data_IF_861815803851
#
_entry.id   IF_861815803851
#
_cell.length_a   1.000
_cell.length_b   1.000
_cell.length_c   1.000
_cell.angle_alpha   90.00
_cell.angle_beta   90.00
_cell.angle_gamma   90.00
#
_symmetry.space_group_name_H-M   'P 1'
#
loop_
_entity.id
_entity.type
_entity.pdbx_description
1 polymer ?
#
# COMPACT_ATOMS: atom_id res chain seq x y z
N UNK A 1 -21.21 46.03 14.47
CA UNK A 1 -21.96 45.63 15.16
C UNK A 1 -21.18 44.29 14.39
N UNK A 2 -20.92 43.85 14.50
CA UNK A 2 -20.31 42.68 13.77
C UNK A 2 -20.31 41.35 14.90
N UNK A 3 -21.55 40.24 13.94
CA UNK A 3 -21.96 39.21 14.91
C UNK A 3 -20.86 37.93 14.65
N UNK A 4 -20.53 37.57 15.39
CA UNK A 4 -19.21 36.47 15.40
C UNK A 4 -20.21 35.24 14.97
N UNK A 5 -19.85 34.37 14.06
CA UNK A 5 -20.04 32.77 13.68
C UNK A 5 -19.62 32.21 14.79
N UNK A 6 -19.68 31.24 15.42
CA UNK A 6 -19.10 30.41 16.11
C UNK A 6 -18.71 28.76 15.68
N UNK A 7 -17.63 29.24 15.59
CA UNK A 7 -16.58 27.51 15.16
C UNK A 7 -16.94 26.70 15.82
N UNK A 8 -17.03 25.28 14.99
CA UNK A 8 -16.70 24.37 16.18
C UNK A 8 -15.60 23.73 16.77
N UNK A 9 -15.44 24.06 18.21
CA UNK A 9 -14.32 23.38 18.71
C UNK A 9 -12.93 22.81 18.05
N UNK A 10 -12.03 23.37 18.59
CA UNK A 10 -10.83 23.00 17.90
C UNK A 10 -10.35 21.91 18.90
N UNK A 11 -10.20 20.91 18.43
CA UNK A 11 -9.29 19.24 19.29
C UNK A 11 -8.34 19.87 20.21
N UNK A 12 -8.54 20.42 21.32
CA UNK A 12 -7.48 20.48 22.53
C UNK A 12 -7.73 20.18 23.50
N UNK A 13 -6.79 19.45 24.22
CA UNK A 13 -6.96 18.12 25.23
C UNK A 13 -6.67 16.90 25.47
N UNK A 14 -5.54 16.21 24.42
CA UNK A 14 -4.95 15.04 24.56
C UNK A 14 -3.37 15.14 25.67
N UNK A 15 -3.98 15.48 27.37
CA UNK A 15 -2.82 15.50 27.82
C UNK A 15 -2.87 14.25 28.20
N UNK A 16 -1.99 13.29 27.74
CA UNK A 16 -1.78 12.19 27.06
C UNK A 16 -1.39 11.04 26.31
N UNK A 17 -0.73 11.37 26.25
CA UNK A 17 -0.01 11.09 24.73
C UNK A 17 -0.36 9.52 24.20
N UNK A 18 -1.39 9.03 23.46
CA UNK A 18 -1.70 7.81 22.92
C UNK A 18 -0.57 7.47 23.00
N UNK A 19 -0.81 5.46 23.43
CA UNK A 19 0.22 5.16 22.97
C UNK A 19 -0.12 3.49 22.21
N UNK A 20 0.23 3.70 21.29
CA UNK A 20 -0.02 2.47 20.40
C UNK A 20 0.98 1.29 20.26
N UNK A 21 0.32 -0.09 20.84
CA UNK A 21 1.34 -1.67 20.88
C UNK A 21 0.96 -2.03 19.07
N UNK A 22 2.06 -1.49 18.89
CA UNK A 22 1.98 -1.80 17.00
C UNK A 22 2.91 -3.60 16.99
N UNK A 23 1.76 -4.19 16.68
CA UNK A 23 1.73 -5.85 16.54
C UNK A 23 1.62 -6.56 14.88
N UNK A 24 3.29 -6.98 14.65
CA UNK A 24 3.21 -7.97 13.13
C UNK A 24 4.48 -8.07 12.77
N UNK A 25 4.70 -8.51 11.51
CA UNK A 25 6.12 -8.51 10.58
C UNK A 25 6.35 -7.59 10.68
N UNK A 26 7.90 -6.59 11.60
CA UNK A 26 8.59 -6.00 11.14
C UNK A 26 9.92 -5.89 11.14
N UNK A 27 10.43 -5.26 10.46
CA UNK A 27 11.88 -5.15 10.29
C UNK A 27 12.55 -4.25 11.64
N UNK A 28 13.92 -4.74 11.83
CA UNK A 28 14.44 -3.71 12.87
C UNK A 28 15.00 -2.54 12.26
N UNK A 29 14.91 -1.41 12.59
CA UNK A 29 15.41 -0.02 12.50
C UNK A 29 16.70 0.23 11.60
N UNK A 30 16.75 1.09 10.12
CA UNK A 30 17.59 1.35 9.32
C UNK A 30 18.04 0.51 8.20
N UNK A 31 17.16 -1.10 8.49
CA UNK A 31 17.24 -1.84 7.25
C UNK A 31 16.12 -1.16 5.87
N UNK A 32 16.46 -1.55 4.56
CA UNK A 32 15.82 -1.50 3.63
C UNK A 32 14.63 -2.90 3.53
N UNK A 33 13.51 -2.20 3.81
CA UNK A 33 12.46 -3.22 4.32
C UNK A 33 12.40 -3.69 2.57
N UNK A 34 12.66 -5.42 2.60
CA UNK A 34 11.85 -6.28 1.47
C UNK A 34 10.73 -6.62 1.57
N UNK A 35 9.85 -6.28 0.22
CA UNK A 35 8.49 -6.20 0.29
C UNK A 35 7.43 -5.49 1.12
N UNK A 36 6.35 -4.99 0.11
CA UNK A 36 5.25 -4.10 0.07
C UNK A 36 4.89 -3.93 1.62
N UNK A 37 4.57 -5.31 2.56
CA UNK A 37 3.97 -5.60 3.95
C UNK A 37 5.03 -4.41 4.77
N UNK A 38 6.35 -5.23 4.71
CA UNK A 38 7.24 -4.83 5.85
C UNK A 38 7.40 -2.98 5.30
N UNK A 39 7.56 -3.39 4.63
CA UNK A 39 7.55 -1.30 3.93
C UNK A 39 6.70 -0.73 4.89
N UNK A 40 5.45 -1.23 4.53
CA UNK A 40 4.31 -0.14 4.69
C UNK A 40 4.07 -0.05 6.22
N UNK A 41 4.15 -1.26 6.86
CA UNK A 41 4.12 -1.06 7.97
C UNK A 41 5.07 -0.44 8.99
N UNK A 42 6.31 -0.39 8.46
CA UNK A 42 7.53 0.33 8.75
C UNK A 42 7.37 1.98 8.40
N UNK A 43 6.99 2.56 7.13
CA UNK A 43 6.08 3.52 6.82
C UNK A 43 4.59 4.17 7.60
N UNK A 44 4.14 3.23 8.49
CA UNK A 44 3.00 3.59 9.20
C UNK A 44 3.39 3.74 10.44
N UNK A 45 4.62 2.99 10.91
CA UNK A 45 5.34 3.22 12.41
C UNK A 45 5.92 4.41 12.28
N UNK A 46 6.87 5.22 11.16
CA UNK A 46 7.25 6.34 11.27
C UNK A 46 6.63 7.28 10.75
N UNK A 47 5.32 7.28 10.31
CA UNK A 47 4.30 8.48 10.18
C UNK A 47 3.44 8.56 11.67
N UNK A 48 2.90 7.64 12.36
CA UNK A 48 2.62 7.61 14.05
C UNK A 48 3.44 8.71 14.51
N UNK A 49 4.82 8.00 14.50
CA UNK A 49 5.71 8.81 15.76
C UNK A 49 6.14 10.27 15.18
N UNK A 50 6.07 10.44 14.01
CA UNK A 50 5.74 11.89 13.18
C UNK A 50 4.90 12.86 13.66
N UNK A 51 3.63 12.23 13.94
CA UNK A 51 1.93 12.80 14.48
C UNK A 51 2.72 12.37 16.13
N UNK A 52 3.65 12.64 16.92
CA UNK A 52 3.85 12.49 18.52
C UNK A 52 2.70 11.38 18.62
N UNK A 53 2.69 10.32 18.28
CA UNK A 53 1.77 9.23 18.69
C UNK A 53 3.08 8.21 19.50
N UNK A 54 3.12 7.63 20.89
CA UNK A 54 4.10 6.77 21.18
C UNK A 54 3.77 4.89 20.72
N UNK A 55 4.66 5.01 19.93
CA UNK A 55 4.50 3.45 19.12
C UNK A 55 5.44 2.57 19.67
N UNK A 56 4.87 1.33 20.51
CA UNK A 56 5.98 0.07 21.10
C UNK A 56 5.74 -0.77 20.30
N UNK A 57 6.69 -1.52 19.76
CA UNK A 57 6.86 -2.42 18.53
C UNK A 57 7.19 -3.46 19.00
N UNK A 58 5.80 -4.22 18.81
CA UNK A 58 6.09 -6.40 19.06
C UNK A 58 5.90 -6.90 17.69
N UNK A 59 7.54 -6.94 17.27
CA UNK A 59 7.99 -7.67 16.25
C UNK A 59 7.64 -9.01 16.03
N UNK A 60 6.95 -9.23 15.08
CA UNK A 60 6.76 -10.91 14.74
C UNK A 60 8.33 -12.14 14.55
N UNK A 61 8.49 -12.95 15.06
CA UNK A 61 9.57 -13.78 15.06
C UNK A 61 9.92 -13.71 13.55
N UNK A 62 11.34 -13.87 13.20
CA UNK A 62 12.24 -14.04 11.64
C UNK A 62 12.46 -15.11 12.23
N UNK A 63 12.09 -16.83 11.99
CA UNK A 63 13.02 -17.73 11.99
C UNK A 63 14.42 -17.80 11.30
N UNK A 64 15.33 -18.16 11.58
CA UNK A 64 17.15 -18.36 10.57
C UNK A 64 16.52 -19.02 8.98
N UNK A 65 16.76 -18.66 7.79
CA UNK A 65 16.30 -19.16 6.45
C UNK A 65 16.81 -20.58 6.22
N UNK A 66 17.91 -20.74 7.08
CA UNK A 66 18.64 -22.41 6.81
C UNK A 66 18.05 -23.32 7.31
N UNK A 67 17.25 -23.19 8.27
CA UNK A 67 16.28 -24.17 8.80
C UNK A 67 15.28 -24.80 8.44
N UNK A 68 14.93 -26.34 8.70
CA UNK A 68 13.98 -27.10 7.99
C UNK A 68 12.33 -26.54 8.75
N UNK A 69 10.98 -26.92 7.80
CA UNK A 69 10.33 -26.80 7.89
C UNK A 69 9.86 -26.92 9.61
N UNK A 70 9.49 -28.19 9.92
CA UNK A 70 9.27 -28.22 11.44
C UNK A 70 9.76 -27.05 12.82
N UNK A 71 11.37 -27.20 12.36
CA UNK A 71 11.72 -26.12 13.09
C UNK A 71 11.16 -24.67 12.85
N UNK A 72 11.19 -24.17 11.99
CA UNK A 72 11.07 -23.06 11.57
C UNK A 72 9.30 -23.04 12.48
N UNK A 73 8.37 -23.71 12.23
CA UNK A 73 7.20 -23.69 12.97
C UNK A 73 7.06 -23.72 14.41
N UNK A 74 8.00 -24.58 15.03
CA UNK A 74 8.05 -24.44 16.48
C UNK A 74 8.70 -23.16 17.08
N UNK A 75 9.74 -22.28 16.29
CA UNK A 75 10.42 -21.27 16.10
C UNK A 75 9.70 -20.00 16.11
N UNK A 76 8.85 -20.17 15.31
CA UNK A 76 7.17 -19.10 15.50
C UNK A 76 6.69 -19.20 16.45
N UNK A 77 5.81 -20.52 16.69
CA UNK A 77 5.51 -20.91 18.27
C UNK A 77 5.95 -19.64 18.97
N UNK A 78 7.15 -20.28 19.78
CA UNK A 78 7.74 -19.43 20.42
C UNK A 78 8.60 -18.47 20.80
N UNK A 79 8.33 -18.14 19.35
CA UNK A 79 8.50 -16.31 19.09
C UNK A 79 7.23 -15.80 19.36
N UNK A 80 6.24 -16.18 18.81
CA UNK A 80 5.26 -15.73 19.39
C UNK A 80 4.20 -15.50 20.65
N UNK A 81 4.62 -16.78 21.51
CA UNK A 81 4.49 -16.48 23.12
C UNK A 81 5.53 -15.52 23.69
N UNK A 82 6.60 -15.48 23.34
CA UNK A 82 7.41 -14.16 23.64
C UNK A 82 7.08 -12.98 23.47
N UNK A 83 6.42 -12.68 22.47
CA UNK A 83 5.66 -11.40 21.63
C UNK A 83 4.23 -10.94 22.99
N UNK A 84 3.42 -12.60 23.04
CA UNK A 84 2.39 -12.60 23.64
C UNK A 84 3.04 -11.91 25.19
N UNK A 85 4.02 -12.56 25.78
CA UNK A 85 4.42 -12.48 27.55
C UNK A 85 5.07 -10.67 27.03
N UNK A 86 5.59 -10.19 26.16
CA UNK A 86 5.70 -9.06 26.32
C UNK A 86 4.92 -8.06 26.20
N UNK A 87 3.90 -8.43 25.76
CA UNK A 87 2.51 -7.37 25.23
C UNK A 87 1.85 -7.52 27.00
N UNK A 88 2.03 -8.39 27.63
CA UNK A 88 1.71 -9.07 29.19
C UNK A 88 2.49 -7.51 30.06
N UNK A 89 3.78 -7.73 29.74
CA UNK A 89 4.69 -6.90 30.90
C UNK A 89 4.43 -6.02 30.53
N UNK A 90 4.32 -5.30 29.59
CA UNK A 90 3.98 -4.32 29.29
C UNK A 90 2.64 -3.26 29.03
N UNK A 91 1.72 -4.29 29.59
CA UNK A 91 0.09 -3.76 29.23
C UNK A 91 -0.27 -2.55 29.95
N UNK A 92 0.28 -2.02 30.75
CA UNK A 92 -0.14 -0.59 31.04
C UNK A 92 0.83 0.49 30.20
N UNK A 93 1.48 0.01 29.34
CA UNK A 93 2.34 1.15 28.71
C UNK A 93 1.60 1.45 27.36
N UNK A 94 0.10 1.16 26.88
CA UNK A 94 -0.50 0.89 25.63
C UNK A 94 -1.80 0.90 26.18
N UNK A 95 -2.82 1.97 25.07
CA UNK A 95 -4.03 2.09 25.30
C UNK A 95 -4.67 1.52 24.36
N UNK A 96 -4.15 1.02 23.21
CA UNK A 96 -4.74 -0.01 22.10
C UNK A 96 -3.54 -1.19 21.52
N UNK A 97 -4.16 -1.59 20.90
CA UNK A 97 -3.10 -2.73 19.65
C UNK A 97 -3.57 -2.70 18.77
N UNK A 98 -2.65 -2.22 17.43
CA UNK A 98 -3.32 -2.53 16.25
C UNK A 98 -2.22 -3.64 15.40
N UNK A 99 -2.52 -4.66 14.89
CA UNK A 99 -2.51 -5.68 14.93
C UNK A 99 -2.47 -6.25 13.06
N UNK A 100 -1.11 -6.37 12.31
CA UNK A 100 -0.78 -6.83 11.20
C UNK A 100 -0.81 -7.95 10.97
N UNK A 101 -1.81 -9.07 10.69
CA UNK A 101 -1.83 -10.36 11.14
C UNK A 101 -1.11 -10.50 9.14
N UNK A 102 -0.32 -12.01 9.37
CA UNK A 102 0.13 -12.53 8.37
C UNK A 102 -0.44 -13.12 7.40
N UNK A 103 -2.19 -13.74 8.04
CA UNK A 103 -2.97 -14.63 8.05
C UNK A 103 -2.48 -15.59 7.28
N UNK A 104 -3.25 -16.98 6.80
CA UNK A 104 -2.59 -17.94 5.76
C UNK A 104 -2.12 -18.97 6.55
N UNK A 105 -0.66 -19.96 6.52
CA UNK A 105 -0.79 -21.23 7.32
C UNK A 105 -0.63 -20.48 8.66
N UNK A 106 -0.30 -19.14 9.15
CA UNK A 106 -0.22 -18.61 10.31
C UNK A 106 -1.06 -18.17 11.37
N UNK A 107 -2.51 -18.41 10.89
CA UNK A 107 -3.62 -17.78 11.47
C UNK A 107 -4.05 -18.46 12.89
N UNK A 108 -3.49 -19.94 12.86
CA UNK A 108 -3.34 -20.97 13.83
C UNK A 108 -3.19 -20.30 14.98
N UNK A 109 -1.79 -20.39 14.90
CA UNK A 109 -0.74 -19.64 15.87
C UNK A 109 -1.05 -18.14 16.41
N UNK A 110 -1.55 -16.99 15.27
CA UNK A 110 -1.72 -16.08 15.68
C UNK A 110 -3.13 -16.25 16.53
N UNK A 111 -4.04 -16.96 16.27
CA UNK A 111 -4.64 -17.05 17.28
C UNK A 111 -4.59 -16.65 19.00
N UNK A 112 -3.50 -17.67 19.33
CA UNK A 112 -2.88 -17.40 20.77
C UNK A 112 -2.43 -16.56 21.31
N UNK A 113 -1.85 -15.51 19.87
CA UNK A 113 -1.47 -14.12 19.95
C UNK A 113 -2.60 -13.48 20.13
N UNK A 114 -3.46 -13.72 19.64
CA UNK A 114 -4.94 -12.98 19.94
C UNK A 114 -5.68 -13.18 21.19
N UNK A 115 -5.87 -14.57 21.56
CA UNK A 115 -6.24 -14.87 23.08
C UNK A 115 -5.77 -14.34 23.86
N UNK A 116 -4.24 -13.84 23.82
CA UNK A 116 -3.83 -13.17 25.01
C UNK A 116 -4.03 -11.69 25.10
N UNK A 117 -4.19 -11.05 23.74
CA UNK A 117 -4.81 -9.65 23.61
C UNK A 117 -6.14 -9.11 23.97
N UNK A 118 -7.37 -10.26 23.96
CA UNK A 118 -8.48 -10.43 24.43
C UNK A 118 -8.79 -10.44 25.78
N UNK A 119 -8.05 -11.06 26.51
CA UNK A 119 -7.77 -10.56 28.06
C UNK A 119 -7.53 -9.63 28.61
N UNK A 120 -6.45 -9.15 27.60
CA UNK A 120 -6.18 -7.63 27.94
C UNK A 120 -7.66 -6.77 28.14
N UNK A 121 -8.61 -6.51 27.65
CA UNK A 121 -9.69 -5.95 27.34
C UNK A 121 -9.24 -4.24 27.07
N UNK A 122 -8.53 -4.35 26.00
CA UNK A 122 -8.40 -2.93 25.05
C UNK A 122 -8.58 -2.60 23.67
N UNK A 123 -8.45 -1.75 23.04
CA UNK A 123 -9.15 -1.91 21.96
C UNK A 123 -8.13 -2.17 20.93
N UNK A 124 -8.73 -3.64 19.99
CA UNK A 124 -8.01 -3.98 19.03
C UNK A 124 -8.23 -3.53 17.10
N UNK A 125 -7.59 -2.57 16.66
CA UNK A 125 -7.41 -2.50 15.54
C UNK A 125 -6.78 -4.09 14.03
N UNK A 126 -7.46 -4.78 13.80
CA UNK A 126 -6.96 -6.00 13.11
C UNK A 126 -6.66 -5.35 11.64
N UNK A 127 -5.62 -5.39 10.95
CA UNK A 127 -5.10 -4.31 9.59
C UNK A 127 -5.23 -5.78 8.68
N UNK A 128 -5.82 -5.91 7.86
CA UNK A 128 -5.70 -6.47 6.42
C UNK A 128 -4.96 -5.65 5.36
N UNK A 129 -3.75 -6.04 5.20
CA UNK A 129 -2.82 -5.44 4.62
C UNK A 129 -2.45 -6.37 3.08
N UNK A 130 -3.31 -6.93 2.72
CA UNK A 130 -2.95 -7.84 1.60
C UNK A 130 -4.09 -8.13 0.56
N UNK A 131 -3.84 -8.37 -0.88
CA UNK A 131 -4.56 -7.96 -1.41
C UNK A 131 -5.33 -9.55 -2.46
N UNK A 132 -5.31 -10.45 -0.85
CA UNK A 132 -5.35 -11.75 -1.68
C UNK A 132 -6.08 -12.05 -0.28
N UNK A 133 -6.53 -11.56 0.67
CA UNK A 133 -7.12 -11.79 2.18
C UNK A 133 -8.67 -12.50 1.53
N UNK A 134 -9.44 -12.23 1.13
CA UNK A 134 -10.96 -12.86 0.62
C UNK A 134 -10.38 -13.80 -0.15
N UNK A 135 -9.69 -14.14 -1.53
CA UNK A 135 -9.50 -15.11 -2.19
C UNK A 135 -9.06 -16.30 -0.71
N UNK A 136 -7.52 -16.04 -0.63
CA UNK A 136 -7.43 -16.93 0.52
C UNK A 136 -8.22 -17.34 1.67
N UNK A 137 -9.55 -16.74 1.95
CA UNK A 137 -10.49 -16.92 2.64
C UNK A 137 -11.11 -17.97 1.97
N UNK A 138 -11.59 -17.95 0.85
CA UNK A 138 -12.46 -19.24 0.47
C UNK A 138 -12.01 -20.11 -0.23
N UNK A 139 -10.32 -20.22 -0.27
CA UNK A 139 -9.56 -21.22 -0.99
C UNK A 139 -9.33 -21.98 0.29
N UNK A 140 -9.91 -21.97 1.42
CA UNK A 140 -9.65 -22.28 2.64
C UNK A 140 -10.82 -23.08 3.25
N UNK A 141 -10.21 -24.29 4.43
CA UNK A 141 -11.35 -24.88 4.79
C UNK A 141 -11.85 -24.21 5.50
N UNK A 142 -13.16 -24.73 6.21
CA UNK A 142 -13.92 -24.75 7.28
C UNK A 142 -13.49 -23.90 8.65
N UNK A 143 -12.69 -24.41 8.92
CA UNK A 143 -11.79 -24.04 10.62
C UNK A 143 -10.98 -22.74 10.51
N UNK A 144 -10.72 -22.70 9.39
CA UNK A 144 -9.85 -21.22 8.89
C UNK A 144 -10.84 -19.99 8.73
N UNK A 145 -11.86 -20.47 8.32
CA UNK A 145 -12.67 -19.59 7.90
C UNK A 145 -13.35 -19.14 9.44
N UNK A 146 -13.98 -19.94 10.08
CA UNK A 146 -14.51 -20.05 11.71
C UNK A 146 -13.26 -18.73 12.48
N UNK A 147 -11.99 -19.51 11.62
CA UNK A 147 -11.12 -18.57 12.96
C UNK A 147 -11.03 -17.07 12.46
N UNK A 148 -11.42 -16.82 11.03
CA UNK A 148 -11.15 -15.24 10.47
C UNK A 148 -12.25 -14.87 11.01
N UNK A 149 -12.99 -15.47 11.03
CA UNK A 149 -14.48 -14.49 11.70
C UNK A 149 -14.57 -14.37 12.64
N UNK A 150 -14.13 -15.36 13.42
CA UNK A 150 -13.70 -14.88 15.09
C UNK A 150 -13.02 -13.51 15.56
N UNK A 151 -11.59 -13.67 14.33
CA UNK A 151 -10.53 -12.49 14.43
C UNK A 151 -11.73 -11.14 14.15
N UNK A 152 -12.25 -11.52 13.03
CA UNK A 152 -13.38 -9.88 12.46
C UNK A 152 -14.24 -9.67 13.67
N UNK A 153 -14.67 -10.48 14.58
CA UNK A 153 -15.94 -10.37 15.58
C UNK A 153 -15.45 -9.63 16.58
N UNK A 154 -14.03 -10.16 16.78
CA UNK A 154 -13.66 -9.66 17.85
C UNK A 154 -12.82 -8.99 18.26
N UNK A 155 -12.16 -8.12 17.03
CA UNK A 155 -11.54 -7.10 17.16
C UNK A 155 -12.35 -5.74 17.24
N UNK A 156 -12.24 -4.53 17.80
CA UNK A 156 -13.22 -3.57 18.23
C UNK A 156 -12.99 -2.76 16.43
N UNK A 157 -12.24 -3.05 15.85
CA UNK A 157 -11.97 -2.06 14.54
C UNK A 157 -11.54 -3.26 13.45
N UNK A 158 -11.76 -3.30 12.12
CA UNK A 158 -10.92 -4.08 11.14
C UNK A 158 -10.13 -2.91 10.18
N UNK A 159 -9.03 -2.38 10.07
CA UNK A 159 -8.24 -1.58 9.36
C UNK A 159 -8.46 -2.74 8.03
N UNK A 160 -9.08 -1.77 6.58
CA UNK A 160 -8.71 -2.62 5.57
C UNK A 160 -7.77 -1.79 4.56
N UNK A 161 -6.69 -2.67 3.48
CA UNK A 161 -6.31 -1.75 2.92
C UNK A 161 -6.90 -1.36 1.49
N UNK A 162 -7.93 -1.96 1.28
CA UNK A 162 -9.20 -1.99 -0.43
C UNK A 162 -10.43 -2.16 -0.03
N UNK A 163 -10.96 -1.47 -0.39
CA UNK A 163 -12.75 -0.82 -0.01
C UNK A 163 -13.63 -2.02 -0.98
N UNK A 164 -13.06 -2.90 -1.76
CA UNK A 164 -13.44 -4.37 -2.19
C UNK A 164 -13.68 -4.97 -0.79
N UNK A 165 -13.39 -5.27 0.21
CA UNK A 165 -13.50 -5.87 1.66
C UNK A 165 -14.15 -5.49 2.65
N UNK A 166 -14.81 -4.47 2.67
CA UNK A 166 -15.22 -3.68 3.39
C UNK A 166 -17.05 -4.32 3.56
N UNK A 167 -17.64 -4.59 2.42
CA UNK A 167 -18.92 -5.72 2.65
C UNK A 167 -18.84 -7.38 3.13
N UNK A 168 -17.14 -7.66 2.80
CA UNK A 168 -16.98 -8.74 3.40
C UNK A 168 -16.66 -9.26 4.52
N UNK A 169 -16.27 -7.99 4.97
CA UNK A 169 -15.63 -7.86 6.44
C UNK A 169 -17.22 -7.27 7.50
N UNK A 170 -18.12 -6.84 6.96
CA UNK A 170 -19.15 -6.58 7.48
C UNK A 170 -20.21 -7.26 7.51
N UNK A 171 -20.24 -8.12 6.19
CA UNK A 171 -21.27 -9.48 6.57
C UNK A 171 -20.72 -10.54 7.44
N UNK A 172 -19.40 -10.56 8.10
CA UNK A 172 -18.72 -11.54 9.13
C UNK A 172 -18.83 -10.76 10.70
N UNK A 173 -20.05 -9.77 10.87
CA UNK A 173 -19.96 -8.66 11.47
C UNK A 173 -19.16 -7.84 12.28
N UNK A 174 -18.18 -7.38 11.36
CA UNK A 174 -17.35 -6.56 11.83
C UNK A 174 -17.98 -5.55 12.81
N UNK A 175 -17.65 -5.04 14.04
CA UNK A 175 -18.04 -3.77 14.60
C UNK A 175 -17.81 -2.49 13.95
N UNK A 176 -16.92 -2.04 13.36
CA UNK A 176 -16.41 -1.02 12.86
C UNK A 176 -15.55 -1.56 12.29
N UNK A 177 -15.34 -0.58 10.76
CA UNK A 177 -14.64 -0.85 9.10
C UNK A 177 -13.79 0.86 9.30
N UNK A 178 -12.07 0.60 9.14
CA UNK A 178 -11.72 1.75 8.66
C UNK A 178 -11.03 1.16 7.15
N UNK A 179 -11.28 2.17 6.65
CA UNK A 179 -10.31 2.12 5.12
C UNK A 179 -8.98 3.03 5.35
N UNK A 180 -8.32 1.64 5.41
CA UNK A 180 -6.55 2.16 6.05
C UNK A 180 -5.91 1.88 4.49
N UNK A 181 -5.70 2.69 2.95
CA UNK A 181 -5.18 2.51 2.13
C UNK A 181 -3.04 2.76 2.77
N UNK A 182 -2.25 2.44 1.47
CA UNK A 182 -1.00 2.98 1.46
C UNK A 182 -1.10 4.73 1.00
N UNK A 183 -0.13 4.84 1.64
CA UNK A 183 0.05 6.39 1.63
C UNK A 183 1.23 7.10 1.11
N UNK A 184 1.26 7.84 0.51
CA UNK A 184 2.35 8.75 -0.17
C UNK A 184 2.93 10.07 0.80
N UNK A 185 4.08 9.83 1.71
CA UNK A 185 4.76 11.64 2.47
C UNK A 185 4.38 12.93 2.31
N UNK A 186 3.69 13.31 2.92
CA UNK A 186 3.09 14.94 2.71
C UNK A 186 3.99 15.50 1.31
N UNK A 187 5.30 15.32 2.12
CA UNK A 187 6.45 16.62 1.47
C UNK A 187 6.92 15.76 0.05
N UNK A 188 6.46 14.73 -0.69
CA UNK A 188 6.57 14.51 -2.12
C UNK A 188 5.10 14.64 -3.00
N UNK A 189 3.69 15.64 -2.18
CA UNK A 189 2.64 15.70 -2.79
C UNK A 189 2.41 17.23 -2.38
N UNK A 190 2.83 17.48 -3.67
CA UNK A 190 2.43 18.95 -3.98
C UNK A 190 1.06 19.45 -4.67
N UNK A 191 0.48 20.52 -4.20
CA UNK A 191 -1.13 20.68 -4.91
C UNK A 191 -0.49 21.12 -6.00
N UNK A 192 -1.92 20.95 -6.95
CA UNK A 192 -2.49 20.45 -8.66
C UNK A 192 -1.58 22.29 -8.86
N UNK A 193 -1.59 23.11 -8.43
CA UNK A 193 -1.24 24.77 -8.49
C UNK A 193 0.15 25.06 -8.81
N UNK A 194 0.85 24.37 -8.35
CA UNK A 194 2.32 23.85 -8.32
C UNK A 194 2.55 23.32 -9.82
N UNK A 195 2.71 23.86 -10.77
CA UNK A 195 2.91 23.43 -12.11
C UNK A 195 4.46 23.02 -12.51
N UNK A 196 4.93 21.68 -11.41
CA UNK A 196 5.51 20.88 -11.47
C UNK A 196 5.57 20.13 -12.91
N UNK A 197 6.34 20.62 -13.90
CA UNK A 197 7.26 19.58 -15.30
C UNK A 197 5.91 20.22 -16.28
N UNK A 198 4.98 21.06 -16.48
CA UNK A 198 4.21 21.10 -17.64
C UNK A 198 4.86 22.38 -18.27
N UNK A 199 6.22 22.53 -18.40
CA UNK A 199 6.95 23.05 -19.79
C UNK A 199 6.48 22.23 -20.56
N UNK A 200 6.26 22.63 -21.80
CA UNK A 200 5.77 21.64 -22.42
C UNK A 200 7.01 20.71 -23.33
N UNK A 201 6.97 19.80 -23.18
CA UNK A 201 7.71 18.51 -23.61
C UNK A 201 6.95 18.40 -25.05
N UNK A 202 6.91 19.55 -26.30
CA UNK A 202 6.94 19.15 -27.16
C UNK A 202 7.78 18.36 -28.21
N UNK A 203 7.31 16.96 -28.01
CA UNK A 203 8.41 15.80 -27.98
C UNK A 203 7.93 14.08 -27.79
N UNK A 204 8.53 13.19 -27.49
CA UNK A 204 7.96 12.20 -27.29
C UNK A 204 7.32 11.49 -26.14
N UNK A 205 6.11 10.62 -26.19
CA UNK A 205 5.46 10.46 -24.76
C UNK A 205 6.80 9.61 -23.78
N UNK A 206 6.53 10.19 -22.78
CA UNK A 206 7.55 9.45 -21.84
C UNK A 206 6.31 8.59 -20.98
N UNK A 207 7.00 7.45 -21.36
CA UNK A 207 6.56 6.40 -20.48
C UNK A 207 7.70 5.96 -19.02
N UNK A 208 6.54 5.62 -18.16
CA UNK A 208 7.41 4.82 -16.83
C UNK A 208 7.22 3.78 -16.62
N UNK A 209 7.99 2.87 -15.44
CA UNK A 209 7.97 1.66 -14.70
C UNK A 209 8.82 1.72 -13.48
N UNK A 210 8.08 1.48 -12.29
CA UNK A 210 8.70 1.64 -11.29
C UNK A 210 8.28 0.54 -10.50
N UNK A 211 9.25 -0.45 -9.90
CA UNK A 211 9.11 -1.70 -9.43
C UNK A 211 9.85 -2.98 -9.67
N UNK A 212 9.84 -4.01 -8.81
CA UNK A 212 10.38 -4.91 -9.01
C UNK A 212 10.04 -5.51 -10.76
N UNK A 213 11.40 -5.92 -11.41
CA UNK A 213 11.23 -6.54 -12.47
C UNK A 213 11.20 -8.22 -12.33
N UNK A 214 9.81 -8.51 -12.65
CA UNK A 214 9.38 -9.81 -12.86
C UNK A 214 8.40 -10.07 -13.71
N UNK A 215 8.09 -11.57 -14.19
CA UNK A 215 7.55 -11.72 -15.25
C UNK A 215 5.86 -11.35 -14.27
N UNK A 216 5.13 -11.67 -13.10
CA UNK A 216 3.98 -11.31 -13.16
C UNK A 216 3.88 -9.87 -12.36
N UNK A 217 4.66 -9.32 -12.93
CA UNK A 217 4.92 -7.23 -12.79
C UNK A 217 4.50 -6.85 -14.28
N UNK A 218 4.66 -8.22 -15.67
CA UNK A 218 3.76 -7.69 -16.85
C UNK A 218 5.23 -7.09 -17.33
N UNK A 219 6.21 -6.96 -17.26
CA UNK A 219 7.46 -6.09 -17.81
C UNK A 219 7.60 -6.10 -19.60
N UNK A 220 7.19 -7.64 -19.53
CA UNK A 220 6.96 -7.86 -21.45
C UNK A 220 5.79 -6.89 -21.88
N UNK A 221 4.51 -6.75 -21.13
CA UNK A 221 3.73 -5.96 -21.69
C UNK A 221 4.15 -4.62 -21.96
N UNK A 222 4.73 -3.87 -20.66
CA UNK A 222 5.12 -2.69 -21.33
C UNK A 222 6.05 -2.39 -22.26
N UNK A 223 6.70 -3.23 -22.15
CA UNK A 223 8.39 -3.81 -23.95
C UNK A 223 6.83 -4.10 -24.93
N UNK A 224 6.19 -4.43 -25.46
CA UNK A 224 5.23 -4.80 -26.01
C UNK A 224 4.26 -3.26 -26.41
N UNK A 225 4.01 -3.23 -25.14
CA UNK A 225 3.35 -1.45 -25.36
C UNK A 225 3.83 -0.40 -26.07
N UNK A 226 5.24 0.10 -25.63
CA UNK A 226 6.21 0.65 -26.29
C UNK A 226 6.25 0.75 -27.76
N UNK A 227 6.71 -0.94 -27.79
CA UNK A 227 7.12 -0.88 -29.28
C UNK A 227 6.05 -0.98 -30.49
N UNK A 228 4.87 -0.90 -29.73
CA UNK A 228 2.95 -0.86 -30.27
C UNK A 228 3.37 0.52 -30.85
N UNK A 229 3.29 1.81 -29.80
CA UNK A 229 3.61 2.91 -30.12
C UNK A 229 4.77 3.44 -31.04
N UNK A 230 5.73 2.97 -31.58
CA UNK A 230 7.00 3.62 -32.11
C UNK A 230 6.43 2.65 -33.34
N UNK A 231 5.95 1.50 -33.69
CA UNK A 231 5.63 0.19 -35.15
C UNK A 231 4.34 1.46 -35.25
N UNK A 232 3.54 2.11 -34.59
CA UNK A 232 2.48 3.02 -35.39
C UNK A 232 3.15 4.60 -36.14
N UNK A 233 4.21 4.99 -35.58
CA UNK A 233 4.93 5.97 -35.79
C UNK A 233 4.34 7.55 -34.70
N UNK A 234 4.03 6.92 -33.20
CA UNK A 234 4.39 7.76 -31.99
C UNK A 234 5.44 7.44 -31.68
N UNK A 235 5.88 8.76 -31.54
CA UNK A 235 7.17 8.74 -30.51
C UNK A 235 7.35 8.38 -29.05
N UNK A 236 7.83 7.86 -29.03
CA UNK A 236 7.76 6.91 -27.27
C UNK A 236 8.73 6.66 -26.20
N UNK A 237 9.26 7.32 -24.95
CA UNK A 237 10.50 6.96 -24.45
C UNK A 237 9.93 6.02 -23.48
N UNK A 238 10.67 5.18 -22.63
CA UNK A 238 10.57 4.42 -21.79
C UNK A 238 11.34 4.06 -20.65
N UNK A 239 11.22 4.53 -19.68
CA UNK A 239 12.02 4.37 -18.73
C UNK A 239 11.61 2.99 -17.63
N UNK A 240 12.33 2.64 -16.98
CA UNK A 240 12.24 1.19 -16.17
C UNK A 240 12.97 1.34 -15.04
N UNK A 241 12.87 1.65 -13.82
CA UNK A 241 13.32 1.15 -12.58
C UNK A 241 13.23 0.39 -11.94
N UNK A 242 13.79 0.01 -11.37
CA UNK A 242 14.05 -1.58 -10.35
C UNK A 242 14.53 -2.44 -10.85
N UNK A 243 14.57 -3.35 -9.36
CA UNK A 243 15.88 -4.30 -10.03
C UNK A 243 14.69 -5.91 -10.05
N UNK A 244 15.47 -7.13 -10.11
CA UNK A 244 15.25 -8.42 -10.39
C UNK A 244 15.70 -9.20 -11.22
N UNK A 245 15.83 -10.66 -11.33
CA UNK A 245 16.87 -11.51 -11.68
C UNK A 245 17.94 -11.05 -12.93
N UNK A 246 19.03 -10.58 -12.52
CA UNK A 246 20.14 -10.05 -13.73
C UNK A 246 19.79 -11.09 -14.96
N UNK A 247 19.60 -12.52 -14.88
CA UNK A 247 19.58 -13.17 -16.42
C UNK A 247 18.11 -12.94 -16.57
N UNK A 248 17.03 -12.86 -16.11
CA UNK A 248 15.35 -12.00 -16.63
C UNK A 248 15.64 -10.98 -17.80
N UNK A 249 16.57 -9.64 -16.44
CA UNK A 249 16.64 -8.26 -17.18
C UNK A 249 16.94 -8.41 -18.35
N UNK A 250 18.44 -9.21 -18.54
CA UNK A 250 19.23 -9.23 -19.89
C UNK A 250 18.23 -9.74 -21.04
N UNK A 251 17.62 -11.02 -20.75
CA UNK A 251 16.61 -11.55 -21.41
C UNK A 251 15.65 -10.84 -22.45
N UNK A 252 15.19 -9.55 -21.53
CA UNK A 252 14.28 -8.67 -21.77
C UNK A 252 14.64 -7.49 -22.55
N UNK A 253 16.08 -7.14 -22.46
CA UNK A 253 17.04 -5.87 -22.93
C UNK A 253 17.61 -6.63 -24.24
N UNK A 254 17.92 -8.17 -24.59
CA UNK A 254 18.73 -8.55 -25.42
C UNK A 254 17.20 -8.68 -26.64
N UNK A 255 15.97 -8.98 -25.80
CA UNK A 255 14.82 -8.97 -26.85
C UNK A 255 14.41 -7.84 -27.54
N UNK A 256 14.74 -6.52 -26.59
CA UNK A 256 14.05 -5.42 -26.79
C UNK A 256 15.19 -3.92 -26.99
N UNK A 257 15.73 -4.66 -28.12
CA UNK A 257 16.88 -3.49 -27.82
C UNK A 257 16.63 -2.08 -28.62
N UNK A 258 16.13 -1.73 -28.25
CA UNK A 258 15.69 -0.74 -28.37
C UNK A 258 16.11 0.82 -27.78
N UNK A 259 16.67 1.87 -28.73
CA UNK A 259 17.42 3.12 -28.52
C UNK A 259 16.45 3.30 -27.79
N UNK A 260 14.94 3.66 -27.10
CA UNK A 260 14.05 4.92 -26.76
C UNK A 260 14.01 4.02 -25.03
N UNK A 261 14.66 2.53 -25.02
CA UNK A 261 14.17 1.89 -23.50
C UNK A 261 15.31 2.53 -22.58
N UNK A 262 15.20 2.75 -21.85
CA UNK A 262 16.48 3.83 -20.71
C UNK A 262 15.82 2.11 -19.53
N UNK A 263 16.89 1.34 -19.00
CA UNK A 263 16.86 0.73 -17.67
C UNK A 263 17.54 1.81 -16.30
N UNK A 264 17.07 1.74 -15.41
CA UNK A 264 18.26 2.67 -14.56
C UNK A 264 18.40 1.90 -12.92
N UNK A 265 17.88 0.25 -13.41
CA UNK A 265 18.29 -0.38 -11.75
C UNK A 265 17.55 -0.01 -10.99
N UNK A 266 17.72 -0.56 -9.61
CA UNK A 266 17.31 0.23 -8.07
C UNK A 266 17.88 1.24 -8.07
N UNK A 267 16.94 2.19 -8.06
CA UNK A 267 17.31 3.53 -7.13
C UNK A 267 17.03 3.66 -6.40
N UNK A 268 17.81 4.94 -5.13
CA UNK A 268 16.74 5.34 -4.17
C UNK A 268 15.31 6.22 -4.29
N UNK A 269 14.52 5.98 -3.58
CA UNK A 269 13.22 6.33 -3.24
C UNK A 269 13.09 8.41 -3.45
N UNK A 270 14.11 8.69 -3.26
CA UNK A 270 14.28 10.47 -3.37
C UNK A 270 14.45 10.67 -5.18
N UNK A 271 15.41 9.70 -5.68
CA UNK A 271 15.86 9.08 -7.06
C UNK A 271 14.60 9.32 -7.62
N UNK A 272 14.23 7.90 -7.21
CA UNK A 272 12.60 7.98 -8.08
C UNK A 272 11.80 9.16 -8.36
N UNK A 273 11.38 9.88 -7.70
CA UNK A 273 10.50 11.20 -7.89
C UNK A 273 11.28 11.73 -8.84
N UNK A 274 12.40 11.99 -8.48
CA UNK A 274 13.51 12.79 -9.62
C UNK A 274 13.11 12.21 -11.47
N UNK A 275 13.35 11.24 -10.72
CA UNK A 275 13.43 10.23 -12.29
C UNK A 275 12.52 10.08 -13.11
N UNK A 276 11.33 10.02 -12.86
CA UNK A 276 9.86 10.05 -13.02
C UNK A 276 9.05 11.39 -13.47
N UNK A 277 9.52 12.63 -12.50
CA UNK A 277 9.60 14.11 -12.64
C UNK A 277 9.07 14.15 -13.73
N UNK A 278 7.57 14.81 -14.39
CA UNK A 278 8.19 15.38 -15.73
C UNK A 278 7.13 14.25 -17.09
N UNK A 279 7.19 13.17 -16.64
CA UNK A 279 6.91 11.88 -17.48
C UNK A 279 5.72 11.55 -16.96
N UNK A 280 4.71 11.46 -18.21
CA UNK A 280 3.45 11.17 -19.16
C UNK A 280 2.38 10.42 -18.58
N UNK A 281 2.99 9.09 -18.37
CA UNK A 281 2.34 7.55 -18.10
C UNK A 281 2.86 7.09 -17.32
N UNK A 282 2.10 6.36 -16.60
CA UNK A 282 2.58 4.99 -15.66
C UNK A 282 2.03 3.78 -16.44
N UNK A 283 2.72 3.16 -16.38
CA UNK A 283 2.22 1.38 -16.67
C UNK A 283 2.41 0.55 -16.11
N UNK A 284 1.35 0.14 -15.63
CA UNK A 284 1.28 -1.17 -14.45
C UNK A 284 0.39 -2.42 -14.23
N UNK A 285 0.80 -3.23 -15.27
CA UNK A 285 0.45 -4.28 -15.96
C UNK A 285 0.73 -5.88 -14.93
N UNK A 286 0.43 -5.10 -14.06
CA UNK A 286 0.77 -6.53 -12.81
C UNK A 286 0.08 -7.50 -12.91
N UNK A 287 0.49 -8.87 -12.80
CA UNK A 287 -0.53 -9.80 -12.67
C UNK A 287 -0.36 -10.45 -11.59
N UNK A 288 0.11 -10.14 -10.80
CA UNK A 288 0.68 -10.47 -9.59
C UNK A 288 -0.72 -10.94 -8.47
N UNK A 289 -1.33 -12.29 -9.02
CA UNK A 289 -1.99 -12.29 -7.30
C UNK A 289 -2.39 -12.00 -6.16
N UNK A 290 -1.02 -11.64 -5.56
CA UNK A 290 -1.05 -11.02 -4.03
C UNK A 290 -1.30 -9.47 -4.61
N UNK A 291 -1.37 -9.03 -5.76
CA UNK A 291 -1.34 -7.29 -5.56
C UNK A 291 -2.67 -6.64 -4.97
N UNK A 292 -2.07 -5.61 -3.91
CA UNK A 292 -3.12 -5.21 -2.75
C UNK A 292 -3.01 -3.55 -3.26
N UNK A 293 -2.77 -2.78 -2.63
CA UNK A 293 -2.48 -1.55 -2.68
C UNK A 293 -1.06 -1.37 -2.82
N UNK A 294 -0.71 -0.95 -4.39
CA UNK A 294 0.66 -0.71 -5.32
C UNK A 294 1.57 0.99 -4.51
N UNK A 295 2.19 1.10 -3.90
CA UNK A 295 3.44 2.21 -3.37
C UNK A 295 3.62 2.97 -5.04
N UNK A 296 4.10 1.92 -5.18
CA UNK A 296 4.47 2.37 -6.90
C UNK A 296 3.77 2.89 -7.75
N UNK A 297 2.25 2.60 -8.00
CA UNK A 297 1.49 3.37 -8.54
C UNK A 297 0.93 4.95 -7.99
N UNK A 298 0.78 4.54 -6.53
CA UNK A 298 0.19 5.46 -6.04
C UNK A 298 1.41 7.05 -6.07
N UNK A 299 2.91 6.50 -5.70
CA UNK A 299 3.75 7.51 -6.25
C UNK A 299 4.07 7.97 -7.01
N UNK A 300 3.76 7.37 -8.34
CA UNK A 300 4.00 7.52 -9.91
C UNK A 300 2.64 9.24 -9.58
N UNK A 301 1.39 8.66 -9.59
CA UNK A 301 -0.34 9.73 -9.67
C UNK A 301 0.48 10.72 -8.62
N UNK A 302 1.23 10.74 -7.35
CA UNK A 302 1.70 12.10 -6.66
C UNK A 302 2.55 12.62 -7.55
N UNK A 303 3.48 12.22 -8.62
CA UNK A 303 4.12 12.93 -9.89
C UNK A 303 3.53 13.67 -11.02
N UNK A 304 2.33 12.63 -10.67
CA UNK A 304 1.37 13.29 -12.30
C UNK A 304 1.18 12.60 -13.11
N UNK A 305 2.17 11.28 -12.91
CA UNK A 305 1.73 10.34 -13.96
C UNK A 305 0.51 10.01 -14.18
N UNK A 306 -0.31 9.68 -15.48
CA UNK A 306 -1.58 9.43 -15.93
C UNK A 306 -1.42 7.86 -15.39
N UNK A 307 -1.98 7.01 -14.75
CA UNK A 307 -1.89 5.44 -14.44
C UNK A 307 -2.75 4.46 -15.27
N UNK A 308 -1.61 4.10 -16.15
CA UNK A 308 -2.33 2.45 -16.88
C UNK A 308 -2.38 1.50 -16.60
N UNK A 309 -3.10 0.67 -15.93
CA UNK A 309 -3.01 -0.57 -15.22
C UNK A 309 -4.23 -1.55 -15.50
N UNK A 310 -3.50 -3.08 -14.52
CA UNK A 310 -4.13 -3.60 -15.31
C UNK A 310 -5.71 -3.29 -13.80
N UNK A 311 -6.79 -4.30 -13.86
CA UNK A 311 -7.48 -4.78 -13.13
C UNK A 311 -7.44 -5.52 -12.19
N UNK A 312 -6.16 -5.04 -11.31
CA UNK A 312 -6.06 -6.40 -10.75
C UNK A 312 -5.79 -5.34 -9.18
N UNK A 313 -6.43 -6.00 -8.11
CA UNK A 313 -5.63 -5.97 -6.37
C UNK A 313 -6.98 -4.52 -6.39
N UNK A 314 -5.76 -3.58 -5.93
CA UNK A 314 -6.99 -2.22 -5.49
C UNK A 314 -6.59 -1.42 -6.91
N UNK A 315 -6.15 -1.47 -8.08
CA UNK A 315 -5.77 -0.78 -9.11
C UNK A 315 -7.05 0.37 -9.01
N UNK A 316 -7.97 -0.25 -9.60
CA UNK A 316 -9.37 0.26 -9.90
C UNK A 316 -9.76 1.48 -8.62
N UNK A 317 -9.46 0.81 -7.87
CA UNK A 317 -9.94 2.14 -6.47
C UNK A 317 -9.13 2.61 -6.03
N UNK A 318 -7.75 2.82 -6.66
CA UNK A 318 -6.52 3.74 -6.10
C UNK A 318 -6.84 4.22 -7.21
N UNK A 319 -6.77 4.13 -8.74
CA UNK A 319 -6.98 5.15 -10.00
C UNK A 319 -8.36 5.82 -10.04
N UNK A 320 -9.31 5.47 -9.51
CA UNK A 320 -10.68 5.85 -10.10
C UNK A 320 -10.71 6.23 -11.62
N UNK A 321 -11.09 7.86 -11.74
CA UNK A 321 -11.34 8.22 -13.24
C UNK A 321 -9.77 9.02 -13.20
N UNK A 322 -9.31 8.80 -12.95
CA UNK A 322 -7.73 9.75 -12.85
C UNK A 322 -7.04 8.82 -14.05
N UNK A 323 -7.08 7.95 -14.74
CA UNK A 323 -6.40 7.31 -15.97
C UNK A 323 -7.12 6.01 -15.91
N UNK A 324 -6.48 4.40 -16.97
CA UNK A 324 -7.18 4.06 -17.21
C UNK A 324 -6.89 2.57 -16.45
N UNK A 325 -7.93 1.72 -16.22
CA UNK A 325 -8.50 0.14 -16.20
C UNK A 325 -8.36 -0.79 -16.89
N UNK A 326 -7.12 -1.51 -17.39
CA UNK A 326 -7.90 -2.46 -18.19
C UNK A 326 -7.79 -4.07 -17.78
N UNK A 327 -8.22 -4.65 -18.35
CA UNK A 327 -8.52 -6.20 -18.18
C UNK A 327 -7.27 -6.89 -17.43
N UNK A 328 -6.91 -7.84 -17.10
CA UNK A 328 -5.80 -8.60 -16.54
C UNK A 328 -5.03 -9.08 -17.98
N UNK A 329 -5.78 -9.93 -18.73
CA UNK A 329 -5.51 -10.38 -20.01
C UNK A 329 -5.09 -9.59 -20.64
N UNK A 330 -5.16 -8.02 -21.00
CA UNK A 330 -4.80 -7.00 -22.20
C UNK A 330 -2.98 -7.32 -22.01
N UNK A 331 -3.26 -6.99 -23.67
CA UNK A 331 -1.88 -7.10 -23.94
C UNK A 331 -0.79 -5.75 -24.10
N UNK A 332 -0.31 -5.74 -24.85
CA UNK A 332 0.83 -4.53 -24.91
C UNK A 332 0.17 -3.95 -25.67
N UNK A 333 -0.49 -4.47 -26.92
CA UNK A 333 -1.57 -3.40 -27.96
C UNK A 333 -2.68 -2.56 -27.42
N UNK A 334 -3.15 -3.12 -26.29
CA UNK A 334 -4.43 -2.58 -25.58
C UNK A 334 -3.96 -1.60 -24.44
N UNK A 335 -2.70 -1.55 -24.26
CA UNK A 335 -2.14 -0.42 -23.42
C UNK A 335 -1.37 0.35 -24.25
N UNK A 336 -1.05 -0.04 -25.31
CA UNK A 336 -0.36 1.31 -26.53
C UNK A 336 -1.87 1.97 -26.87
N UNK A 337 -2.75 1.27 -27.24
CA UNK A 337 -3.90 2.08 -27.73
C UNK A 337 -4.66 2.47 -26.51
N UNK A 338 -4.42 2.19 -25.30
CA UNK A 338 -4.75 3.17 -24.35
C UNK A 338 -3.96 4.66 -24.11
N UNK A 339 -2.79 4.81 -24.13
CA UNK A 339 -1.67 5.85 -23.78
C UNK A 339 -2.19 6.64 -24.97
N UNK A 340 -2.12 5.91 -26.39
CA UNK A 340 -2.30 6.59 -27.71
C UNK A 340 -3.48 7.37 -27.60
N UNK A 341 -4.87 6.90 -27.30
CA UNK A 341 -6.35 7.44 -27.19
C UNK A 341 -6.09 8.45 -25.84
N UNK A 342 -5.19 8.86 -25.10
CA UNK A 342 -5.52 9.52 -24.07
C UNK A 342 -4.29 10.77 -24.59
N UNK A 343 -3.51 10.21 -24.81
CA UNK A 343 -2.58 11.22 -25.71
C UNK A 343 -2.96 11.91 -26.79
N UNK A 344 -3.67 11.39 -27.92
CA UNK A 344 -4.43 11.85 -28.96
C UNK A 344 -5.48 12.78 -28.63
N UNK A 345 -6.14 12.40 -27.61
CA UNK A 345 -7.82 13.54 -26.96
C UNK A 345 -6.99 14.55 -26.37
N UNK A 346 -5.96 14.96 -26.00
CA UNK A 346 -4.79 16.09 -25.41
C UNK A 346 -5.65 16.02 -23.80
N UNK A 347 -6.21 15.25 -23.25
CA UNK A 347 -7.03 14.75 -22.22
C UNK A 347 -5.39 14.52 -21.21
N UNK A 348 -4.07 13.98 -21.26
CA UNK A 348 -3.37 13.63 -20.33
C UNK A 348 -2.96 14.85 -19.33
N UNK A 349 -2.71 15.72 -19.69
CA UNK A 349 -2.72 16.93 -18.60
C UNK A 349 -3.98 17.28 -17.49
N UNK A 350 -5.07 17.02 -18.13
CA UNK A 350 -6.34 16.98 -16.86
C UNK A 350 -6.42 15.95 -16.54
N UNK A 351 -5.85 14.37 -16.63
CA UNK A 351 -6.05 13.64 -15.95
C UNK A 351 -4.40 13.18 -14.69
N UNK A 352 -3.51 13.80 -15.94
CA UNK A 352 -2.17 14.50 -14.69
C UNK A 352 -2.79 15.01 -13.60
N UNK A 353 -3.38 16.02 -13.71
CA UNK A 353 -3.57 16.94 -12.49
C UNK A 353 -4.65 16.56 -11.37
N UNK A 354 -5.39 15.57 -11.88
CA UNK A 354 -6.64 14.84 -11.18
C UNK A 354 -6.21 13.45 -10.61
N UNK A 355 -5.10 13.02 -11.12
CA UNK A 355 -4.51 12.29 -10.34
C UNK A 355 -3.53 12.65 -9.29
N UNK A 356 -2.73 13.95 -9.10
CA UNK A 356 -2.20 14.57 -7.72
C UNK A 356 -3.32 14.83 -7.30
N UNK A 357 -4.60 15.50 -7.25
CA UNK A 357 -5.46 15.77 -6.68
C UNK A 357 -5.95 14.69 -5.80
N UNK A 358 -6.23 13.65 -6.57
CA UNK A 358 -6.91 11.84 -5.95
C UNK A 358 -5.92 11.70 -4.96
N UNK A 359 -4.67 11.65 -4.71
CA UNK A 359 -3.48 11.12 -4.00
C UNK A 359 -3.64 12.34 -2.91
N UNK A 360 -3.46 13.37 -3.26
CA UNK A 360 -3.59 14.58 -2.08
C UNK A 360 -4.55 14.11 -1.31
N UNK A 361 -5.69 14.37 -2.01
CA UNK A 361 -6.96 13.65 -0.72
C UNK A 361 -7.28 12.68 -0.43
N UNK A 362 -6.77 11.38 -0.85
CA UNK A 362 -6.93 10.05 -0.13
C UNK A 362 -6.06 9.34 -0.13
N UNK A 363 -4.69 9.66 -0.29
CA UNK A 363 -3.24 8.77 -0.25
C UNK A 363 -2.39 9.81 0.33
N UNK A 364 -2.52 10.86 0.79
CA UNK A 364 -0.82 11.64 1.45
C UNK A 364 -1.16 10.77 2.87
N UNK A 365 -0.03 11.33 3.61
CA UNK A 365 0.12 10.87 5.09
C UNK A 365 -0.81 11.73 6.20
N UNK A 366 -0.98 12.77 5.65
CA UNK A 366 -2.14 13.26 6.14
C UNK A 366 -3.05 12.99 6.59
N UNK A 367 -4.04 13.08 5.64
CA UNK A 367 -5.25 12.55 5.38
C UNK A 367 -5.29 11.01 6.43
N UNK A 368 -4.59 10.02 5.76
CA UNK A 368 -4.59 8.39 6.05
C UNK A 368 -4.31 8.28 7.17
N UNK A 369 -3.17 9.05 7.89
CA UNK A 369 -2.38 8.88 9.73
C UNK A 369 -3.62 9.76 10.15
N UNK A 370 -3.91 11.06 9.72
CA UNK A 370 -5.32 11.75 10.24
C UNK A 370 -6.38 11.23 10.55
N UNK A 371 -6.46 9.99 9.64
CA UNK A 371 -8.23 9.11 9.96
C UNK A 371 -7.86 8.35 10.97
N UNK A 372 -6.67 7.60 10.36
CA UNK A 372 -6.09 6.48 11.75
C UNK A 372 -5.81 6.78 12.83
N UNK A 373 -5.29 8.13 13.34
CA UNK A 373 -5.32 8.70 14.58
C UNK A 373 -6.30 9.15 15.08
N UNK A 374 -7.84 9.91 15.00
CA UNK A 374 -9.03 10.04 14.96
C UNK A 374 -9.70 8.54 15.37
N UNK A 375 -9.38 7.78 14.62
CA UNK A 375 -10.02 6.26 14.65
C UNK A 375 -9.18 5.95 16.28
N UNK A 376 -8.16 6.04 16.44
CA UNK A 376 -7.45 5.70 17.76
C UNK A 376 -7.65 6.43 18.76
N UNK A 377 -7.97 7.36 18.94
CA UNK A 377 -8.57 8.43 19.69
C UNK A 377 -10.15 8.46 20.54
N UNK A 378 -10.79 7.93 19.13
CA UNK A 378 -12.34 7.51 19.15
C UNK A 378 -12.73 6.10 20.03
N UNK A 379 -11.57 5.25 19.65
CA UNK A 379 -11.66 3.52 20.55
C UNK A 379 -10.96 3.89 21.42
N UNK A 380 -10.62 4.82 22.10
CA UNK A 380 -9.76 5.11 23.38
C UNK A 380 -10.63 5.37 24.20
N UNK A 381 -11.34 6.52 23.94
CA UNK A 381 -12.37 7.59 24.30
C UNK A 381 -13.87 6.95 24.42
N UNK A 382 -14.27 6.06 23.49
CA UNK A 382 -15.49 5.25 24.03
C UNK A 382 -15.15 4.28 24.91
N UNK A 383 -14.01 3.73 25.73
CA UNK A 383 -14.00 3.00 27.00
C UNK A 383 -13.59 3.53 27.93
N UNK A 384 -13.47 5.06 28.60
CA UNK A 384 -13.66 5.60 29.15
C UNK A 384 -15.00 5.79 29.97
N UNK A 385 -16.11 5.87 29.01
CA UNK A 385 -17.50 5.82 28.99
C UNK A 385 -17.92 4.81 29.73
N UNK A 386 -17.31 3.45 29.33
CA UNK A 386 -18.35 2.35 29.86
C UNK A 386 -17.57 1.81 31.16
#
# INVERSE_FOLDING_TARGET
MIQSSSTPGTVSELDGKLCVAFCGPLMGEGRPAAGGYRAGNRRLIAGLRGKAVNVLEFAYPTPAPTRSRPYKGIAYVIGLLRVGLRLIIHRREWDLIHITPLCRGFVFIEILLFAIVLLMNRPIVFHVRTGIFVSEYWRRGIIYRRFIDFLIRRSTCIAIQGRLYEEFVMQRQAKKVLYLPNFVPATLVVPADDTIGAEQTTGDIQLAYVGRIAVEKGIETILEAHRALCDRGIPAQLTIIGDGPASYIKALQDRHDARDVRWLGAVPNVDITTAICGMHFFLFPTKHYGEGHSNSLTEAMSEGLVPICSDHGFNRDVVGRTGSVLPIEADGKDYANSVARVWQSGRWPSLSAAARTRVFQNYSSEVVLGRLIAQYSSLVGARCEQ
#
